data_IF_517932609193
#
_entry.id   IF_517932609193
#
_cell.length_a   1.000
_cell.length_b   1.000
_cell.length_c   1.000
_cell.angle_alpha   90.00
_cell.angle_beta   90.00
_cell.angle_gamma   90.00
#
_symmetry.space_group_name_H-M   'P 1'
#
loop_
_entity.id
_entity.type
_entity.pdbx_description
1 polymer ?
#
# COMPACT_ATOMS: atom_id res chain seq x y z
N UNK A 1 -12.23 -24.95 22.26
CA UNK A 1 -11.41 -25.12 21.30
C UNK A 1 -9.96 -23.51 21.48
N UNK A 2 -9.08 -23.43 21.13
CA UNK A 2 -8.50 -22.18 21.51
C UNK A 2 -8.72 -21.68 20.19
N UNK A 3 -9.62 -20.26 20.05
CA UNK A 3 -9.94 -19.13 19.08
C UNK A 3 -8.40 -19.06 18.20
N UNK A 4 -7.66 -19.10 16.90
CA UNK A 4 -6.71 -18.54 16.11
C UNK A 4 -6.84 -17.06 16.44
N UNK A 5 -5.77 -16.54 16.89
CA UNK A 5 -5.79 -14.44 16.78
C UNK A 5 -4.97 -14.15 15.96
N UNK A 6 -5.38 -13.37 15.56
CA UNK A 6 -4.83 -12.42 14.16
C UNK A 6 -5.07 -10.99 14.10
N UNK A 7 -3.92 -10.52 14.11
CA UNK A 7 -3.79 -8.77 14.30
C UNK A 7 -3.41 -8.53 12.98
N UNK A 8 -3.84 -7.62 12.41
CA UNK A 8 -3.72 -6.99 11.14
C UNK A 8 -3.19 -5.34 11.55
N UNK A 9 -1.90 -4.80 11.30
CA UNK A 9 -1.68 -3.38 11.28
C UNK A 9 -2.33 -2.93 10.39
N UNK A 10 -3.37 -2.92 9.42
CA UNK A 10 -4.34 -2.24 9.02
C UNK A 10 -5.70 -2.46 8.89
N UNK A 11 -6.44 -1.14 9.11
CA UNK A 11 -8.00 -1.46 8.92
C UNK A 11 -8.46 -2.20 7.51
N UNK A 12 -8.86 -3.44 8.01
CA UNK A 12 -9.72 -4.41 7.29
C UNK A 12 -11.29 -3.85 7.06
N UNK A 13 -12.25 -4.41 6.12
CA UNK A 13 -13.62 -3.54 6.34
C UNK A 13 -14.06 -4.93 6.97
N UNK A 14 -15.45 -4.56 8.11
CA UNK A 14 -15.88 -5.73 9.12
C UNK A 14 -16.53 -6.70 8.26
N UNK A 15 -16.76 -6.27 6.86
CA UNK A 15 -17.63 -7.11 5.99
C UNK A 15 -17.10 -8.38 5.65
N UNK A 16 -15.84 -8.19 5.08
CA UNK A 16 -14.35 -8.48 4.39
C UNK A 16 -13.88 -9.64 5.73
N UNK A 17 -13.87 -9.42 6.90
CA UNK A 17 -13.40 -9.91 7.50
C UNK A 17 -14.10 -11.38 8.17
N UNK A 18 -15.55 -10.93 8.47
CA UNK A 18 -16.72 -12.08 8.65
C UNK A 18 -16.90 -12.65 7.79
N UNK A 19 -17.09 -12.00 6.01
CA UNK A 19 -17.03 -13.13 4.89
C UNK A 19 -16.03 -14.30 5.28
N UNK A 20 -14.96 -13.83 5.53
CA UNK A 20 -13.45 -14.61 4.85
C UNK A 20 -12.98 -15.47 6.12
N UNK A 21 -13.34 -15.09 7.72
CA UNK A 21 -12.91 -15.69 8.78
C UNK A 21 -14.05 -16.17 9.64
N UNK A 22 -15.41 -15.93 9.51
CA UNK A 22 -16.34 -15.72 9.98
C UNK A 22 -15.95 -15.50 11.62
N UNK A 23 -16.95 -16.67 12.32
CA UNK A 23 -17.23 -16.39 14.09
C UNK A 23 -15.64 -17.84 14.77
N UNK A 24 -14.72 -17.89 14.04
CA UNK A 24 -13.92 -19.24 14.30
C UNK A 24 -12.57 -18.72 14.64
N UNK A 25 -12.35 -17.28 14.17
CA UNK A 25 -11.25 -16.76 14.34
C UNK A 25 -11.05 -15.21 14.98
N UNK A 26 -10.42 -15.03 15.90
CA UNK A 26 -10.35 -13.65 16.44
C UNK A 26 -9.60 -12.69 15.39
N UNK A 27 -10.26 -11.59 15.07
CA UNK A 27 -9.60 -10.72 14.44
C UNK A 27 -9.31 -9.00 14.68
N UNK A 28 -8.13 -9.08 15.26
CA UNK A 28 -8.27 -7.61 15.52
C UNK A 28 -7.28 -6.47 14.43
N UNK A 29 -7.94 -5.56 14.33
CA UNK A 29 -7.03 -4.59 13.67
C UNK A 29 -6.99 -3.18 14.31
N UNK A 30 -5.06 -2.85 14.36
CA UNK A 30 -4.50 -1.89 15.12
C UNK A 30 -3.87 -1.47 13.73
N UNK A 31 -4.57 -0.51 12.89
CA UNK A 31 -3.89 0.68 12.44
C UNK A 31 -2.41 1.43 12.69
N UNK A 32 -1.20 1.10 12.73
CA UNK A 32 0.42 1.60 12.83
C UNK A 32 0.40 2.78 11.83
N UNK A 33 -0.50 3.17 10.91
CA UNK A 33 -0.16 4.85 10.22
C UNK A 33 -1.69 5.07 10.03
N UNK A 34 -1.23 6.28 10.47
CA UNK A 34 -2.70 7.64 10.27
C UNK A 34 -2.28 8.19 9.13
N UNK A 35 -3.53 8.55 7.86
CA UNK A 35 -3.31 9.41 6.62
C UNK A 35 -4.00 10.49 6.94
N UNK A 36 -3.34 11.49 6.38
CA UNK A 36 -3.91 12.71 6.24
C UNK A 36 -4.07 13.21 4.61
N UNK A 37 -4.98 13.60 4.12
CA UNK A 37 -5.24 13.92 2.79
C UNK A 37 -5.15 15.35 2.84
N UNK A 38 -4.41 15.76 1.81
CA UNK A 38 -3.53 17.14 1.67
C UNK A 38 -4.96 17.53 0.56
N UNK A 39 -5.72 18.86 0.93
CA UNK A 39 -6.24 19.69 0.74
C UNK A 39 -6.47 19.94 -0.81
N UNK A 40 -7.98 19.82 -1.13
CA UNK A 40 -8.06 20.04 -2.97
C UNK A 40 -7.60 21.10 -3.89
N UNK A 41 -7.43 22.17 -2.71
CA UNK A 41 -6.97 23.23 -3.10
C UNK A 41 -5.26 23.23 -3.35
N UNK A 42 -4.57 23.00 -2.06
CA UNK A 42 -3.60 23.03 -2.41
C UNK A 42 -2.90 22.06 -3.52
N UNK A 43 -3.53 20.71 -3.70
CA UNK A 43 -3.59 19.79 -4.96
C UNK A 43 -3.62 20.55 -6.35
N UNK A 44 -4.54 21.42 -6.26
CA UNK A 44 -4.51 22.29 -7.78
C UNK A 44 -4.00 23.22 -7.79
N UNK A 45 -3.24 23.86 -6.52
CA UNK A 45 -2.38 25.02 -7.14
C UNK A 45 -0.87 24.27 -7.34
N UNK A 46 -0.80 23.30 -7.15
CA UNK A 46 0.61 22.06 -7.47
C UNK A 46 0.42 21.51 -8.50
N UNK A 47 -0.47 21.57 -9.42
CA UNK A 47 -1.06 20.69 -10.79
C UNK A 47 -0.28 22.01 -12.05
N UNK A 48 0.74 21.48 -12.57
CA UNK A 48 1.24 21.61 -13.66
C UNK A 48 -0.12 21.18 -14.98
N UNK A 49 -1.05 22.50 -15.79
CA UNK A 49 -2.25 22.22 -16.05
C UNK A 49 -1.85 22.04 -17.58
N UNK A 50 -0.58 22.26 -17.99
CA UNK A 50 0.16 22.05 -19.02
C UNK A 50 0.56 20.78 -19.52
N UNK A 51 0.52 19.78 -18.16
CA UNK A 51 0.88 18.54 -18.19
C UNK A 51 -0.51 17.88 -18.12
N UNK A 52 -0.89 16.76 -19.07
CA UNK A 52 -2.33 15.83 -19.13
C UNK A 52 -1.74 14.08 -18.67
N UNK A 53 -0.29 14.23 -18.09
CA UNK A 53 -0.01 12.73 -17.83
C UNK A 53 -0.27 12.79 -16.12
N UNK A 54 -0.44 11.80 -15.53
CA UNK A 54 -0.33 12.06 -13.83
C UNK A 54 -0.31 10.59 -13.84
N UNK A 55 1.06 10.01 -12.77
CA UNK A 55 1.36 9.36 -12.05
C UNK A 55 0.55 9.20 -10.94
N UNK A 56 0.04 7.74 -10.50
CA UNK A 56 -0.34 7.54 -9.40
C UNK A 56 0.03 6.06 -8.71
N UNK A 57 0.16 5.95 -7.68
CA UNK A 57 0.89 4.69 -6.59
C UNK A 57 -0.14 4.31 -5.56
N UNK A 58 -0.93 4.84 -5.16
CA UNK A 58 -1.69 4.84 -3.90
C UNK A 58 -3.09 4.90 -4.24
N UNK A 59 -3.81 4.19 -3.37
CA UNK A 59 -5.21 4.59 -3.70
C UNK A 59 -5.75 5.45 -2.66
N UNK A 60 -4.51 6.22 -1.99
CA UNK A 60 -4.98 7.54 -1.14
C UNK A 60 -5.00 8.63 -1.47
N UNK A 61 -3.92 8.56 -2.51
CA UNK A 61 -3.80 9.55 -3.89
C UNK A 61 -5.35 9.83 -4.53
N UNK A 62 -5.69 8.63 -4.80
CA UNK A 62 -7.06 8.72 -5.35
C UNK A 62 -8.14 9.02 -4.33
N UNK A 63 -8.12 8.99 -3.28
CA UNK A 63 -9.35 9.65 -2.53
C UNK A 63 -8.84 11.01 -2.35
N UNK A 64 -7.89 11.74 -1.92
CA UNK A 64 -7.18 12.91 -2.06
C UNK A 64 -7.74 13.86 -3.45
N UNK A 65 -7.48 13.37 -4.30
CA UNK A 65 -8.18 13.68 -5.73
C UNK A 65 -9.34 13.76 -6.05
N UNK A 66 -10.48 13.09 -5.21
CA UNK A 66 -11.81 12.83 -5.36
C UNK A 66 -12.34 14.18 -5.86
N UNK A 67 -13.38 14.48 -7.12
CA UNK A 67 -14.23 15.47 -7.09
C UNK A 67 -13.08 16.40 -7.65
N UNK A 68 -11.89 16.45 -7.85
CA UNK A 68 -11.20 17.19 -8.60
C UNK A 68 -10.94 17.18 -10.17
N UNK A 69 -11.19 18.09 -11.03
CA UNK A 69 -11.27 18.04 -12.46
C UNK A 69 -9.62 17.86 -12.68
N UNK A 70 -9.64 17.02 -13.24
CA UNK A 70 -8.17 16.39 -13.96
C UNK A 70 -8.03 15.74 -15.06
N UNK A 71 -7.99 16.73 -16.18
CA UNK A 71 -8.11 16.12 -17.61
C UNK A 71 -6.57 15.62 -18.01
N UNK A 72 -6.73 14.52 -18.23
CA UNK A 72 -5.55 13.95 -19.02
C UNK A 72 -5.63 11.89 -18.93
N UNK A 73 -4.30 11.62 -18.74
CA UNK A 73 -4.63 10.33 -18.55
C UNK A 73 -3.34 9.36 -17.49
N UNK A 74 -3.85 8.96 -16.47
CA UNK A 74 -3.97 7.95 -15.33
C UNK A 74 -2.63 7.02 -15.61
N UNK A 75 -1.76 7.00 -15.20
CA UNK A 75 0.09 6.05 -15.13
C UNK A 75 -0.17 5.40 -13.64
N UNK A 76 -0.69 3.59 -13.67
CA UNK A 76 -1.20 3.67 -11.98
C UNK A 76 0.16 2.55 -11.73
N UNK A 77 0.18 2.58 -10.99
CA UNK A 77 0.79 1.34 -9.73
C UNK A 77 -0.80 0.83 -9.15
N UNK A 78 -0.88 -0.55 -8.77
CA UNK A 78 -1.48 -1.63 -8.39
C UNK A 78 -2.84 -1.73 -9.19
N UNK A 79 -3.72 -2.61 -9.08
CA UNK A 79 -5.09 -3.06 -10.04
C UNK A 79 -6.11 -2.21 -8.97
N UNK A 80 -6.13 -2.49 -8.10
CA UNK A 80 -7.41 -1.44 -6.97
C UNK A 80 -6.69 -0.49 -7.14
N UNK A 81 -6.11 0.54 -7.41
CA UNK A 81 -6.05 2.29 -7.29
C UNK A 81 -6.17 2.11 -8.55
N UNK A 82 -6.04 1.84 -9.98
CA UNK A 82 -6.67 1.82 -11.26
C UNK A 82 -8.12 1.49 -11.36
N UNK A 83 -8.84 0.83 -10.51
CA UNK A 83 -10.43 0.51 -10.72
C UNK A 83 -10.60 1.47 -9.45
N UNK A 84 -10.31 1.58 -8.57
CA UNK A 84 -10.68 3.62 -8.00
C UNK A 84 -10.79 4.43 -9.06
N UNK A 85 -9.69 4.60 -9.79
CA UNK A 85 -9.14 5.73 -10.70
C UNK A 85 -10.70 5.45 -12.02
N UNK A 86 -10.99 4.39 -12.60
CA UNK A 86 -11.99 3.89 -13.91
C UNK A 86 -13.43 4.30 -12.74
N UNK A 87 -13.75 4.06 -11.64
CA UNK A 87 -14.72 4.15 -10.87
C UNK A 87 -15.30 6.12 -10.68
N UNK A 88 -14.05 7.05 -10.73
CA UNK A 88 -14.34 8.38 -11.16
C UNK A 88 -13.86 8.58 -11.89
N UNK A 89 -14.30 7.95 -13.21
CA UNK A 89 -14.15 8.01 -14.61
C UNK A 89 -13.13 8.71 -15.14
N UNK A 90 -11.54 8.67 -14.48
CA UNK A 90 -10.95 8.56 -15.07
C UNK A 90 -9.71 7.65 -16.14
N UNK A 91 -9.39 8.38 -17.11
CA UNK A 91 -8.69 7.72 -18.22
C UNK A 91 -7.10 6.84 -17.88
N UNK A 92 -7.13 5.69 -17.48
CA UNK A 92 -6.38 5.32 -16.89
C UNK A 92 -5.54 4.17 -18.06
N UNK A 93 -4.46 4.94 -18.81
CA UNK A 93 -3.62 4.26 -19.86
C UNK A 93 -2.95 2.90 -19.65
N UNK A 94 -2.21 3.26 -18.62
CA UNK A 94 -0.92 1.81 -18.01
C UNK A 94 -1.29 1.50 -16.58
N UNK A 95 -1.46 -0.06 -16.60
CA UNK A 95 -1.38 -0.21 -15.21
C UNK A 95 -0.57 -1.03 -14.43
N UNK A 96 0.30 -1.22 -13.80
CA UNK A 96 1.46 -2.32 -13.39
C UNK A 96 1.19 -2.54 -11.77
N UNK A 97 1.53 -3.84 -11.65
CA UNK A 97 1.31 -4.05 -10.18
C UNK A 97 3.16 -3.72 -8.93
N UNK A 98 3.63 -2.89 -9.39
CA UNK A 98 4.79 -2.66 -9.28
C UNK A 98 5.60 -1.30 -10.12
N UNK A 99 6.56 -0.55 -9.14
CA UNK A 99 7.10 0.62 -9.47
C UNK A 99 8.12 0.40 -10.65
N UNK A 100 9.05 -0.67 -9.79
CA UNK A 100 9.97 -1.29 -10.85
C UNK A 100 9.49 -1.57 -12.45
N UNK A 101 8.59 -2.08 -12.66
CA UNK A 101 7.79 -2.64 -13.76
C UNK A 101 7.29 -0.94 -14.31
N UNK A 102 6.56 -0.58 -14.03
CA UNK A 102 6.10 0.75 -14.82
C UNK A 102 6.87 2.08 -14.91
N UNK A 103 8.14 2.16 -14.34
CA UNK A 103 9.09 3.21 -15.04
C UNK A 103 9.70 2.75 -16.32
N UNK A 104 9.99 1.61 -16.69
CA UNK A 104 10.54 1.10 -17.99
C UNK A 104 9.45 1.85 -19.13
N UNK A 105 8.16 1.76 -18.97
CA UNK A 105 7.54 1.64 -19.88
C UNK A 105 6.66 2.83 -19.81
N UNK A 106 6.85 3.79 -19.06
CA UNK A 106 7.08 5.34 -18.85
C UNK A 106 7.81 6.13 -19.89
N UNK A 107 8.67 5.28 -19.90
CA UNK A 107 10.21 6.14 -20.29
C UNK A 107 10.13 5.74 -22.07
N UNK A 108 9.94 4.36 -22.35
CA UNK A 108 10.07 3.83 -23.92
C UNK A 108 8.47 4.33 -24.05
N UNK A 109 7.38 4.76 -23.83
CA UNK A 109 6.51 5.14 -24.54
C UNK A 109 6.63 6.25 -25.22
N UNK A 110 5.68 6.10 -26.10
CA UNK A 110 5.50 7.80 -26.57
C UNK A 110 4.79 8.64 -26.01
N UNK A 111 5.02 9.30 -25.00
CA UNK A 111 4.45 10.00 -24.02
C UNK A 111 5.15 11.41 -24.06
N UNK A 112 4.88 12.52 -23.32
CA UNK A 112 5.44 13.50 -22.91
C UNK A 112 6.29 13.52 -21.83
N UNK A 113 7.51 13.68 -22.00
CA UNK A 113 8.67 13.55 -20.81
C UNK A 113 8.17 14.03 -19.54
N UNK A 114 7.08 14.50 -19.12
CA UNK A 114 6.82 15.62 -18.22
C UNK A 114 5.26 15.30 -17.88
N UNK A 115 5.67 15.23 -16.67
CA UNK A 115 4.74 14.07 -15.51
C UNK A 115 4.28 14.70 -14.17
N UNK A 116 2.95 15.32 -13.43
CA UNK A 116 2.45 15.15 -12.54
C UNK A 116 2.19 14.07 -11.62
N UNK A 117 3.07 13.79 -10.84
CA UNK A 117 3.64 12.67 -10.16
C UNK A 117 2.69 12.86 -8.93
N UNK A 118 1.26 12.30 -8.55
CA UNK A 118 0.68 12.36 -7.41
C UNK A 118 0.93 11.23 -6.42
N UNK A 119 0.93 11.75 -5.11
CA UNK A 119 1.51 10.59 -4.34
C UNK A 119 1.72 11.19 -2.76
N UNK A 120 1.90 10.02 -1.82
CA UNK A 120 1.97 10.85 -0.02
C UNK A 120 3.43 11.10 0.40
N UNK A 121 3.67 11.74 1.31
CA UNK A 121 4.74 12.36 1.62
C UNK A 121 6.06 11.63 2.04
N UNK A 122 5.54 10.12 2.60
CA UNK A 122 6.61 9.35 2.61
C UNK A 122 7.03 8.35 1.28
N UNK A 123 8.37 8.78 1.00
CA UNK A 123 8.52 8.07 -0.47
C UNK A 123 9.84 7.40 -0.66
N UNK A 124 10.04 6.43 -1.20
CA UNK A 124 11.37 6.01 -1.99
C UNK A 124 11.51 6.43 -3.41
N UNK A 125 12.86 6.58 -3.46
CA UNK A 125 12.93 7.58 -4.88
C UNK A 125 12.91 6.42 -6.11
N UNK A 126 12.26 5.49 -6.27
CA UNK A 126 12.79 4.83 -7.12
C UNK A 126 12.07 5.67 -8.71
N UNK A 127 10.71 5.84 -8.31
CA UNK A 127 10.09 6.11 -10.06
C UNK A 127 10.20 7.43 -10.21
N UNK A 128 10.73 7.90 -9.24
CA UNK A 128 11.21 9.67 -9.43
C UNK A 128 12.62 9.39 -10.09
N UNK A 129 13.50 8.61 -9.46
CA UNK A 129 14.90 8.55 -9.79
C UNK A 129 15.21 8.07 -11.10
N UNK A 130 14.51 7.05 -11.77
CA UNK A 130 14.74 6.17 -13.12
C UNK A 130 13.98 7.30 -13.91
N UNK A 131 12.60 7.90 -13.62
CA UNK A 131 12.51 8.49 -14.43
C UNK A 131 13.61 9.85 -14.26
N UNK A 132 14.06 10.29 -13.50
CA UNK A 132 14.84 11.52 -13.55
C UNK A 132 16.37 11.53 -14.46
N UNK A 133 16.57 10.11 -14.30
CA UNK A 133 18.13 9.60 -14.84
C UNK A 133 17.66 9.78 -16.73
N UNK A 134 16.23 9.02 -17.12
CA UNK A 134 16.33 9.40 -18.28
C UNK A 134 15.64 10.71 -18.75
N UNK A 135 16.06 11.94 -17.97
CA UNK A 135 15.61 12.87 -18.37
C UNK A 135 13.79 13.46 -18.63
N UNK A 136 13.38 12.83 -17.94
CA UNK A 136 11.79 13.16 -17.73
C UNK A 136 11.89 13.67 -16.65
N UNK A 137 10.78 14.69 -16.48
CA UNK A 137 10.11 15.44 -16.01
C UNK A 137 9.25 15.54 -14.90
N UNK A 138 9.40 15.35 -13.44
CA UNK A 138 8.63 14.75 -12.56
C UNK A 138 8.19 16.59 -11.88
N UNK A 139 7.30 16.71 -12.02
CA UNK A 139 6.20 17.76 -10.63
C UNK A 139 5.62 16.68 -9.64
N UNK A 140 6.34 16.43 -8.52
CA UNK A 140 5.46 15.92 -7.48
C UNK A 140 5.07 16.54 -6.92
N UNK A 141 3.41 16.36 -6.27
CA UNK A 141 2.66 17.04 -5.74
C UNK A 141 2.19 16.09 -4.58
N UNK A 142 2.22 16.59 -3.21
CA UNK A 142 2.02 15.91 -1.91
C UNK A 142 0.35 15.57 -2.03
N UNK A 143 -0.50 14.16 -2.21
CA UNK A 143 -1.61 14.33 -1.95
C UNK A 143 -2.10 14.10 -0.85
N UNK A 144 -1.29 13.20 0.04
CA UNK A 144 -1.00 12.60 1.42
C UNK A 144 -0.16 13.03 2.23
N UNK A 145 -0.29 12.50 3.42
CA UNK A 145 0.71 12.20 4.50
C UNK A 145 0.41 10.98 5.03
N UNK A 146 1.37 10.42 5.64
CA UNK A 146 1.44 9.38 6.64
C UNK A 146 2.43 9.19 7.70
N UNK A 147 1.41 9.04 9.09
CA UNK A 147 1.97 9.42 10.01
C UNK A 147 1.88 8.16 10.71
N UNK A 148 3.11 7.55 11.41
CA UNK A 148 3.61 6.18 12.53
C UNK A 148 2.29 6.14 13.94
N UNK A 149 1.36 5.48 13.81
CA UNK A 149 0.58 5.11 14.87
C UNK A 149 1.25 4.57 15.96
N UNK A 150 2.13 4.02 16.97
CA UNK A 150 2.79 3.38 17.87
C UNK A 150 1.61 3.01 19.16
N UNK A 151 1.82 2.11 19.10
CA UNK A 151 0.84 1.43 20.36
C UNK A 151 1.83 0.49 20.68
N UNK A 152 1.37 -0.52 22.52
CA UNK A 152 1.94 -1.54 22.78
C UNK A 152 0.97 -2.38 22.87
N UNK A 153 1.42 -3.59 22.80
CA UNK A 153 0.42 -4.57 22.96
C UNK A 153 -0.08 -5.05 24.67
N UNK A 154 -0.78 -5.75 25.07
CA UNK A 154 -0.78 -6.13 26.03
C UNK A 154 -1.21 -7.67 25.99
N UNK A 155 -1.27 -8.24 24.78
CA UNK A 155 -1.18 -9.48 24.68
C UNK A 155 -0.40 -10.15 23.29
N UNK A 156 -0.11 -11.62 22.77
CA UNK A 156 0.15 -12.35 21.36
C UNK A 156 -1.37 -12.60 21.04
N UNK A 157 -0.54 -13.15 19.50
CA UNK A 157 -1.07 -13.15 18.65
C UNK A 157 -0.39 -14.66 18.09
N UNK A 158 -1.62 -15.10 17.51
CA UNK A 158 -1.09 -16.57 16.84
C UNK A 158 -0.12 -15.51 15.30
N UNK A 159 -0.56 -14.81 14.89
CA UNK A 159 -0.38 -14.49 13.42
C UNK A 159 -0.37 -12.86 13.60
N UNK A 160 0.12 -12.28 12.13
CA UNK A 160 0.50 -11.35 12.46
C UNK A 160 0.47 -10.38 10.54
N UNK A 161 0.21 -9.47 10.31
CA UNK A 161 -0.22 -9.47 8.99
C UNK A 161 0.12 -7.49 8.63
N UNK A 162 1.16 -7.06 7.91
CA UNK A 162 1.82 -5.63 7.88
C UNK A 162 1.71 -5.72 6.23
N UNK A 163 1.36 -4.50 6.37
CA UNK A 163 0.93 -4.06 4.98
C UNK A 163 1.99 -3.22 4.13
N UNK A 164 2.99 -2.80 4.72
CA UNK A 164 4.08 -1.65 4.38
C UNK A 164 5.15 -1.95 5.30
N UNK A 165 6.43 -1.93 5.16
CA UNK A 165 7.61 -1.55 5.69
C UNK A 165 7.52 -0.40 6.95
N UNK A 166 6.53 0.38 6.49
CA UNK A 166 6.40 1.45 7.88
C UNK A 166 5.80 1.00 8.80
N UNK A 167 4.36 0.40 8.27
CA UNK A 167 3.69 -0.31 9.25
C UNK A 167 4.60 -0.98 10.27
N UNK A 168 5.45 -2.30 9.69
CA UNK A 168 6.23 -2.69 10.29
C UNK A 168 6.98 -2.19 11.81
N UNK A 169 7.72 -0.90 11.04
CA UNK A 169 8.84 -0.01 11.86
C UNK A 169 8.13 0.50 12.90
N UNK A 170 6.57 0.84 12.98
CA UNK A 170 5.66 1.13 13.89
C UNK A 170 5.56 0.55 15.17
N UNK A 171 4.67 -0.76 14.48
CA UNK A 171 4.71 -1.69 15.00
C UNK A 171 6.10 -2.29 16.20
N UNK A 172 7.22 -2.52 15.39
CA UNK A 172 8.31 -2.75 16.37
C UNK A 172 8.99 -1.80 16.97
N UNK A 173 8.43 -0.72 17.23
CA UNK A 173 8.74 0.20 18.30
C UNK A 173 8.80 0.03 19.96
N UNK A 174 7.51 -0.58 19.89
CA UNK A 174 6.84 -1.01 21.45
C UNK A 174 6.27 -2.35 21.43
N UNK A 175 6.37 -3.04 20.12
CA UNK A 175 6.12 -4.49 20.16
C UNK A 175 7.19 -5.57 19.78
N UNK A 176 7.43 -6.65 20.22
CA UNK A 176 8.14 -8.21 19.89
C UNK A 176 6.93 -9.03 18.83
N UNK A 177 7.23 -10.10 18.35
CA UNK A 177 6.77 -11.12 18.00
C UNK A 177 7.17 -12.39 17.93
N UNK A 178 6.48 -13.11 19.13
CA UNK A 178 6.69 -14.31 18.99
C UNK A 178 6.80 -15.19 18.46
N UNK A 179 8.30 -16.21 18.38
CA UNK A 179 8.75 -16.98 17.76
C UNK A 179 7.77 -18.35 17.17
N UNK A 180 6.63 -18.34 18.02
CA UNK A 180 5.73 -19.29 17.58
C UNK A 180 4.54 -18.73 16.39
N UNK A 181 4.80 -17.49 17.11
CA UNK A 181 3.80 -16.39 15.96
C UNK A 181 4.05 -16.72 14.21
N UNK A 182 2.93 -16.85 13.11
CA UNK A 182 3.46 -16.33 11.61
C UNK A 182 3.24 -15.10 11.29
N UNK A 183 4.17 -14.68 10.40
CA UNK A 183 3.92 -12.94 9.79
C UNK A 183 3.27 -13.57 8.55
N UNK A 184 2.89 -12.56 7.90
CA UNK A 184 2.45 -12.40 6.70
C UNK A 184 2.34 -10.94 6.00
N UNK A 185 3.12 -10.89 5.13
CA UNK A 185 3.21 -9.49 4.18
C UNK A 185 2.29 -9.15 2.56
N UNK A 186 2.27 -8.07 2.67
CA UNK A 186 1.64 -7.73 1.53
C UNK A 186 2.48 -7.82 0.50
N UNK A 187 3.91 -7.88 0.50
CA UNK A 187 5.02 -8.52 -0.57
C UNK A 187 6.66 -7.95 -0.01
N UNK A 188 7.14 -8.20 -0.99
CA UNK A 188 8.90 -8.69 -1.28
C UNK A 188 9.08 -7.43 -0.35
N UNK A 189 9.06 -6.13 0.03
CA UNK A 189 9.38 -4.88 0.39
C UNK A 189 9.13 -4.95 1.44
N UNK A 190 8.02 -5.58 1.91
CA UNK A 190 7.76 -5.32 3.52
C UNK A 190 8.55 -6.56 4.12
N UNK A 191 8.39 -7.48 3.47
CA UNK A 191 9.22 -9.10 3.83
C UNK A 191 10.48 -8.78 4.21
N UNK A 192 11.17 -7.88 3.57
CA UNK A 192 13.12 -7.21 3.60
C UNK A 192 12.84 -6.80 4.91
N UNK A 193 12.39 -5.88 5.13
CA UNK A 193 12.16 -4.76 6.47
C UNK A 193 12.27 -5.74 7.23
N UNK A 194 11.28 -7.19 8.03
CA UNK A 194 10.77 -7.75 8.96
C UNK A 194 12.46 -8.67 8.52
N UNK A 195 13.11 -9.21 7.49
CA UNK A 195 13.81 -9.96 7.88
C UNK A 195 15.22 -8.93 8.09
N UNK A 196 15.56 -7.94 8.04
CA UNK A 196 16.40 -7.21 8.78
C UNK A 196 16.55 -7.68 10.26
N UNK A 197 15.00 -7.23 11.31
CA UNK A 197 15.13 -7.68 12.46
C UNK A 197 15.08 -8.97 12.78
N UNK A 198 14.02 -9.79 11.89
CA UNK A 198 14.00 -11.21 12.18
C UNK A 198 14.19 -12.07 11.15
N UNK A 199 15.29 -12.38 11.58
CA UNK A 199 15.97 -13.22 9.97
C UNK A 199 15.85 -14.68 9.73
N UNK A 200 15.51 -15.26 11.08
CA UNK A 200 15.12 -16.81 10.95
C UNK A 200 13.48 -16.68 10.99
N UNK A 201 12.79 -15.60 11.19
CA UNK A 201 11.32 -16.04 11.58
C UNK A 201 10.18 -16.37 10.26
N UNK A 202 9.56 -17.77 10.30
CA UNK A 202 8.45 -17.97 8.78
C UNK A 202 7.62 -17.05 8.43
N UNK A 203 7.94 -16.39 7.27
CA UNK A 203 6.84 -15.07 6.84
C UNK A 203 6.90 -15.85 5.60
N UNK A 204 5.45 -15.71 5.57
CA UNK A 204 4.13 -16.11 3.93
C UNK A 204 3.86 -14.70 3.34
N UNK A 205 4.57 -14.02 2.17
CA UNK A 205 4.22 -13.18 1.27
C UNK A 205 3.81 -13.47 0.47
N UNK A 206 2.52 -12.65 0.05
CA UNK A 206 1.63 -12.52 -0.78
C UNK A 206 2.04 -12.08 -2.15
N UNK A 207 1.96 -13.00 -3.00
CA UNK A 207 2.60 -12.97 -4.60
C UNK A 207 2.30 -11.95 -5.44
N UNK A 208 0.88 -11.13 -5.44
CA UNK A 208 0.43 -9.85 -5.40
C UNK A 208 0.40 -9.28 -4.24
N UNK A 209 0.60 -8.12 -4.38
CA UNK A 209 0.23 -6.75 -3.47
C UNK A 209 -1.02 -6.56 -3.03
N UNK A 210 -1.99 -7.42 -2.72
CA UNK A 210 -3.47 -7.09 -2.37
C UNK A 210 -4.14 -7.82 -1.21
N UNK A 211 -4.46 -6.93 -0.47
CA UNK A 211 -5.19 -7.55 1.02
C UNK A 211 -5.53 -9.20 1.05
N UNK A 212 -6.96 -9.15 0.41
CA UNK A 212 -7.15 -10.57 -0.23
C UNK A 212 -6.15 -11.72 -0.70
N UNK A 213 -5.35 -11.81 -0.91
CA UNK A 213 -3.96 -12.46 -1.21
C UNK A 213 -3.41 -12.82 0.07
N UNK A 214 -2.86 -11.75 0.83
CA UNK A 214 -2.91 -11.92 2.33
C UNK A 214 -3.83 -12.42 3.27
N UNK A 215 -5.51 -12.07 2.76
CA UNK A 215 -6.44 -12.75 3.84
C UNK A 215 -6.68 -14.53 3.30
N UNK A 216 -6.42 -14.88 2.22
CA UNK A 216 -5.99 -15.88 1.71
C UNK A 216 -4.85 -16.93 2.13
N UNK A 217 -3.75 -16.20 2.47
CA UNK A 217 -2.74 -17.08 2.41
C UNK A 217 -2.42 -17.08 4.20
N UNK A 218 -3.20 -16.41 5.13
CA UNK A 218 -3.57 -16.61 6.29
C UNK A 218 -4.72 -17.96 6.46
N UNK A 219 -5.88 -17.60 5.84
CA UNK A 219 -6.81 -18.79 5.67
C UNK A 219 -6.38 -20.28 5.50
N UNK A 220 -5.62 -20.36 4.42
CA UNK A 220 -4.70 -21.73 4.09
C UNK A 220 -4.02 -21.91 5.29
N UNK A 221 -2.94 -20.87 6.04
CA UNK A 221 -2.70 -21.55 7.06
C UNK A 221 -3.30 -21.86 8.38
N UNK A 222 -4.73 -21.56 8.23
CA UNK A 222 -5.01 -21.83 9.31
C UNK A 222 -5.65 -23.17 9.40
N UNK A 223 -6.02 -23.55 7.87
CA UNK A 223 -6.77 -24.74 7.63
C UNK A 223 -5.96 -26.17 7.52
N UNK A 224 -4.56 -25.61 7.69
CA UNK A 224 -3.39 -26.79 7.31
C UNK A 224 -2.75 -26.94 8.66
N UNK A 225 -3.38 -26.22 9.91
CA UNK A 225 -3.08 -26.70 11.10
C UNK A 225 -4.52 -26.80 11.61
N UNK A 226 -5.22 -27.07 11.57
CA UNK A 226 -6.34 -28.03 11.72
C UNK A 226 -6.48 -29.58 11.58
#
# INVERSE_FOLDING_TARGET
>A
MVRTKILFTKLISPELLEKEFGTDVEVVCKPTLQIELTSKNEISAQIDESVHQFIVTSQNTVNAIQGLELNGHFFVVGKKTAEKLKAQNRKVVLIEDYAEDLAPKLISGNYSPKWNFLCGSSRRDLLVNELSKANQEVNQIITYQSEQVVYQLNETFDAYAFFSPLSFKAFHQQNEISESSRIFTIGNTTTSAIQEVYPNHEIITAQTPLVEVVIENIKKYINDKK
#
